data_IF_471544326234
#
_entry.id   IF_471544326234
#
_cell.length_a   1.000
_cell.length_b   1.000
_cell.length_c   1.000
_cell.angle_alpha   90.00
_cell.angle_beta   90.00
_cell.angle_gamma   90.00
#
_symmetry.space_group_name_H-M   'P 1'
#
loop_
_entity.id
_entity.type
_entity.pdbx_description
1 polymer ?
#
# COMPACT_ATOMS: atom_id res chain seq x y z
N UNK A 1 -18.89 -7.56 -2.38
CA UNK A 1 -18.49 -8.56 -3.30
C UNK A 1 -16.81 -8.58 -3.92
N UNK A 2 -16.00 -8.92 -3.91
CA UNK A 2 -14.84 -8.32 -4.48
C UNK A 2 -14.97 -8.89 -6.05
N UNK A 3 -15.43 -8.36 -6.90
CA UNK A 3 -15.35 -8.77 -8.43
C UNK A 3 -14.15 -9.64 -8.82
N UNK A 4 -13.06 -9.07 -8.54
CA UNK A 4 -11.72 -10.13 -9.03
C UNK A 4 -11.53 -11.09 -8.65
N UNK A 5 -12.40 -11.90 -7.61
CA UNK A 5 -12.62 -13.26 -7.61
C UNK A 5 -14.07 -14.08 -8.00
N UNK A 6 -14.77 -12.93 -8.21
CA UNK A 6 -16.06 -13.71 -8.72
C UNK A 6 -15.86 -14.39 -10.23
N UNK A 7 -16.39 -16.10 -9.61
CA UNK A 7 -16.16 -17.14 -10.62
C UNK A 7 -14.49 -17.58 -10.68
N UNK A 8 -13.73 -17.02 -9.67
CA UNK A 8 -12.56 -18.00 -9.61
C UNK A 8 -12.13 -18.51 -8.48
N UNK A 9 -13.30 -19.38 -7.85
CA UNK A 9 -13.27 -20.00 -6.27
C UNK A 9 -11.90 -21.03 -6.53
N UNK A 10 -11.38 -21.44 -7.53
CA UNK A 10 -10.08 -21.84 -7.10
C UNK A 10 -8.96 -21.43 -6.49
N UNK A 11 -9.19 -20.01 -6.10
CA UNK A 11 -8.24 -19.53 -5.25
C UNK A 11 -8.45 -19.94 -3.56
N UNK A 12 -9.48 -20.26 -3.78
CA UNK A 12 -9.98 -20.53 -1.86
C UNK A 12 -10.94 -21.21 -2.08
N UNK A 13 -10.87 -22.26 -1.01
CA UNK A 13 -12.24 -23.08 -0.51
C UNK A 13 -13.34 -22.70 -0.75
N UNK A 14 -14.26 -22.86 -1.43
CA UNK A 14 -15.87 -22.87 -1.31
C UNK A 14 -16.28 -22.10 0.21
N UNK A 15 -16.17 -23.12 0.86
CA UNK A 15 -16.80 -22.90 2.48
C UNK A 15 -15.88 -21.98 3.26
N UNK A 16 -14.68 -21.45 2.82
CA UNK A 16 -14.25 -20.41 3.41
C UNK A 16 -14.64 -19.02 2.95
N UNK A 17 -14.45 -19.18 1.43
CA UNK A 17 -14.97 -18.08 0.96
C UNK A 17 -16.68 -17.19 1.28
N UNK A 18 -17.70 -18.57 1.41
CA UNK A 18 -18.88 -18.02 1.86
C UNK A 18 -19.35 -17.66 3.30
N UNK A 19 -18.32 -18.02 4.27
CA UNK A 19 -17.98 -17.13 5.58
C UNK A 19 -17.26 -15.92 5.27
N UNK A 20 -16.79 -15.37 4.45
CA UNK A 20 -15.82 -13.88 4.51
C UNK A 20 -16.72 -12.85 4.22
N UNK A 21 -16.98 -12.07 4.88
CA UNK A 21 -17.11 -10.82 4.28
C UNK A 21 -16.56 -9.68 2.82
N UNK A 22 -17.92 -9.02 2.13
CA UNK A 22 -17.23 -8.24 1.13
C UNK A 22 -16.04 -7.60 1.09
N UNK A 23 -15.14 -7.77 0.18
CA UNK A 23 -13.93 -7.31 -0.56
C UNK A 23 -12.88 -8.02 0.44
N UNK A 24 -12.84 -8.40 1.26
CA UNK A 24 -11.56 -9.71 2.29
C UNK A 24 -10.67 -10.13 1.31
N UNK A 25 -9.43 -9.51 1.83
CA UNK A 25 -8.19 -10.04 1.13
C UNK A 25 -8.31 -11.67 1.17
N UNK A 26 -7.67 -12.16 0.41
CA UNK A 26 -7.14 -13.85 0.63
C UNK A 26 -5.81 -13.82 0.35
N UNK A 27 -5.30 -12.82 0.19
CA UNK A 27 -3.61 -12.89 -0.69
C UNK A 27 -3.00 -13.86 1.07
N UNK A 28 -2.80 -13.33 2.05
CA UNK A 28 -2.00 -13.72 3.53
C UNK A 28 -3.14 -14.64 3.89
N UNK A 29 -3.84 -15.38 3.52
CA UNK A 29 -4.58 -16.23 3.87
C UNK A 29 -4.54 -17.27 5.53
N UNK A 30 -4.90 -17.61 6.55
CA UNK A 30 -4.38 -18.87 7.16
C UNK A 30 -4.10 -20.15 6.63
N UNK A 31 -2.93 -20.82 6.82
CA UNK A 31 -2.61 -22.03 6.60
C UNK A 31 -4.02 -23.03 7.31
N UNK A 32 -3.91 -24.15 6.36
CA UNK A 32 -5.02 -25.26 6.59
C UNK A 32 -6.49 -24.62 6.41
N UNK A 33 -6.95 -23.44 5.81
CA UNK A 33 -7.96 -22.96 5.50
C UNK A 33 -8.79 -22.38 6.99
N UNK A 34 -8.01 -22.36 7.54
CA UNK A 34 -8.70 -22.35 9.13
C UNK A 34 -9.12 -21.02 9.47
N UNK A 35 -9.80 -20.20 9.33
CA UNK A 35 -10.04 -18.59 9.30
C UNK A 35 -10.54 -18.62 11.25
N UNK A 36 -10.99 -19.35 11.74
CA UNK A 36 -11.43 -18.71 13.11
C UNK A 36 -9.83 -18.74 14.20
N UNK A 37 -8.89 -18.93 13.50
CA UNK A 37 -7.80 -19.07 14.53
C UNK A 37 -6.48 -18.49 14.05
N UNK A 38 -6.30 -17.10 14.10
CA UNK A 38 -5.40 -16.70 13.79
C UNK A 38 -4.03 -16.75 14.62
N UNK A 39 -3.82 -17.40 14.96
CA UNK A 39 -2.48 -17.96 15.41
C UNK A 39 -1.89 -19.41 14.51
N UNK A 40 -2.84 -19.87 13.05
CA UNK A 40 -2.64 -20.43 12.51
C UNK A 40 -2.43 -19.41 10.92
N UNK A 41 -2.79 -17.91 11.30
CA UNK A 41 -2.73 -17.49 10.07
C UNK A 41 -1.23 -16.98 9.76
N UNK A 42 -0.32 -16.85 10.63
CA UNK A 42 1.34 -16.84 9.93
C UNK A 42 1.60 -17.64 9.43
N UNK A 43 0.85 -18.91 8.85
CA UNK A 43 1.52 -19.90 8.40
C UNK A 43 1.45 -19.50 6.59
N UNK A 44 1.84 -18.63 6.08
CA UNK A 44 2.22 -18.28 4.70
C UNK A 44 3.51 -17.90 4.38
N UNK A 45 3.75 -18.35 2.88
CA UNK A 45 4.80 -17.54 2.20
C UNK A 45 5.16 -15.67 2.02
N UNK A 46 5.83 -14.91 3.00
CA UNK A 46 6.08 -13.80 2.70
C UNK A 46 6.32 -13.08 1.02
N UNK A 47 6.27 -12.83 0.18
CA UNK A 47 6.84 -12.46 -0.90
C UNK A 47 7.95 -11.36 -0.04
N UNK A 48 9.39 -11.44 -0.57
CA UNK A 48 10.30 -10.13 -0.46
C UNK A 48 10.09 -8.97 -1.34
N UNK A 49 10.60 -10.23 -2.17
CA UNK A 49 10.57 -9.19 -3.96
C UNK A 49 9.78 -9.80 -5.09
N UNK A 50 9.12 -9.19 -5.82
CA UNK A 50 8.15 -9.67 -7.12
C UNK A 50 9.07 -9.19 -8.11
N UNK A 51 8.77 -10.20 -9.18
CA UNK A 51 9.01 -9.51 -10.65
C UNK A 51 7.87 -8.35 -11.02
N UNK A 52 6.95 -8.68 -10.97
CA UNK A 52 5.62 -7.11 -11.04
C UNK A 52 5.99 -6.17 -10.44
N UNK A 53 6.86 -5.96 -9.68
CA UNK A 53 7.13 -4.67 -8.74
C UNK A 53 8.08 -4.14 -9.45
N UNK A 54 9.26 -4.80 -10.53
CA UNK A 54 9.84 -4.20 -11.59
C UNK A 54 9.29 -3.57 -12.43
N UNK A 55 8.25 -4.66 -13.23
CA UNK A 55 7.30 -4.14 -14.70
C UNK A 55 6.63 -2.75 -13.63
N UNK A 56 6.21 -2.35 -12.75
CA UNK A 56 5.64 -1.15 -12.37
C UNK A 56 6.49 -0.23 -11.67
N UNK A 57 7.95 -0.25 -11.40
CA UNK A 57 8.90 0.63 -11.26
C UNK A 57 9.66 0.87 -12.67
N UNK A 58 9.82 0.46 -13.41
CA UNK A 58 9.77 0.39 -15.30
C UNK A 58 8.89 1.79 -15.48
N UNK A 59 7.49 1.23 -15.43
CA UNK A 59 6.28 1.87 -15.94
C UNK A 59 6.49 3.64 -15.17
N UNK A 60 6.74 3.69 -13.77
CA UNK A 60 6.77 4.87 -13.25
C UNK A 60 8.18 5.61 -13.54
N UNK A 61 9.43 4.59 -13.69
CA UNK A 61 10.49 5.56 -13.76
C UNK A 61 10.52 6.41 -15.78
N UNK A 62 9.22 5.56 -16.35
CA UNK A 62 9.37 6.19 -18.25
C UNK A 62 8.27 7.47 -17.66
N UNK A 63 7.55 7.20 -16.94
CA UNK A 63 6.44 8.16 -16.78
C UNK A 63 7.07 9.64 -16.41
N UNK A 64 7.72 9.90 -14.88
CA UNK A 64 8.74 10.37 -15.11
C UNK A 64 9.43 11.61 -16.26
N UNK A 65 9.23 10.82 -17.41
CA UNK A 65 10.19 11.67 -18.84
C UNK A 65 9.56 11.71 -19.61
N UNK A 66 8.39 10.69 -19.71
CA UNK A 66 7.18 11.05 -20.78
C UNK A 66 6.20 10.15 -20.28
N UNK A 67 5.02 10.53 -19.91
CA UNK A 67 3.78 10.14 -19.32
C UNK A 67 3.36 8.59 -20.52
N UNK A 68 2.97 9.52 -21.88
CA UNK A 68 2.31 8.54 -22.38
C UNK A 68 3.35 7.34 -22.58
N UNK A 69 4.67 6.92 -22.79
CA UNK A 69 5.62 5.34 -22.22
C UNK A 69 5.48 5.19 -21.65
N UNK A 70 5.11 6.16 -20.57
CA UNK A 70 5.02 5.43 -19.00
C UNK A 70 3.66 4.22 -18.52
N UNK A 71 2.20 5.11 -19.11
CA UNK A 71 1.26 4.56 -19.47
C UNK A 71 0.91 3.24 -20.70
N UNK A 72 2.22 3.82 -21.14
CA UNK A 72 1.99 2.46 -22.65
C UNK A 72 2.67 1.06 -21.61
N UNK A 73 3.66 1.12 -21.04
CA UNK A 73 4.42 0.11 -20.36
C UNK A 73 3.41 -0.47 -19.38
N UNK A 74 2.60 0.43 -18.14
CA UNK A 74 1.81 0.02 -17.51
C UNK A 74 0.01 -0.83 -17.83
N UNK A 75 0.15 -0.11 -19.69
CA UNK A 75 -0.99 -0.90 -20.20
C UNK A 75 -0.37 -2.17 -20.79
N UNK A 76 0.55 -2.29 -20.73
CA UNK A 76 1.39 -3.71 -21.30
C UNK A 76 1.39 -4.78 -19.94
N UNK A 77 1.79 -4.45 -19.09
CA UNK A 77 1.52 -5.18 -17.71
C UNK A 77 0.06 -5.77 -17.57
N UNK A 78 -0.95 -4.60 -17.17
CA UNK A 78 -2.18 -4.76 -16.95
C UNK A 78 -3.08 -5.45 -17.88
N UNK A 79 -2.61 -5.67 -18.96
CA UNK A 79 -3.09 -6.31 -20.13
C UNK A 79 -2.86 -7.79 -19.93
N UNK A 80 -1.47 -7.89 -19.91
CA UNK A 80 -1.08 -9.03 -19.86
C UNK A 80 -1.33 -9.82 -18.81
N UNK A 81 -1.33 -9.22 -17.42
CA UNK A 81 -1.58 -10.13 -16.65
C UNK A 81 -2.05 -10.21 -15.41
N UNK A 82 -2.87 -8.95 -15.86
CA UNK A 82 -4.32 -8.60 -14.55
C UNK A 82 -5.50 -8.87 -14.80
N UNK A 83 -5.48 -7.63 -16.30
CA UNK A 83 -7.20 -7.48 -16.67
C UNK A 83 -7.02 -6.98 -17.96
N UNK A 84 -7.58 -7.75 -19.10
CA UNK A 84 -7.15 -7.57 -20.62
C UNK A 84 -8.06 -6.40 -21.27
N UNK A 85 -8.69 -6.09 -19.75
CA UNK A 85 -9.37 -4.63 -20.24
C UNK A 85 -9.04 -3.48 -20.19
N UNK A 86 -8.05 -3.55 -19.16
CA UNK A 86 -7.23 -2.09 -18.19
C UNK A 86 -6.75 -1.09 -19.49
N UNK A 87 -7.20 -0.21 -19.11
CA UNK A 87 -7.01 0.88 -20.44
C UNK A 87 -6.26 1.90 -19.28
N UNK A 88 -5.37 2.63 -19.30
CA UNK A 88 -4.53 4.20 -19.00
C UNK A 88 -5.06 4.58 -19.63
N UNK A 89 -5.37 5.98 -19.90
CA UNK A 89 -5.55 7.09 -21.36
C UNK A 89 -4.89 8.34 -21.05
N UNK A 90 -4.38 7.85 -19.41
CA UNK A 90 -3.16 9.34 -19.19
C UNK A 90 -2.09 9.33 -19.99
N UNK A 91 -2.05 10.83 -20.34
CA UNK A 91 -0.40 10.85 -21.07
C UNK A 91 0.61 12.26 -20.15
N UNK A 92 -0.07 13.10 -19.18
CA UNK A 92 0.72 13.81 -18.83
C UNK A 92 1.13 13.07 -17.40
N UNK A 93 2.55 12.78 -16.58
CA UNK A 93 3.76 12.74 -16.35
C UNK A 93 2.75 12.25 -14.80
N UNK A 94 2.88 13.31 -14.10
CA UNK A 94 2.11 13.22 -12.86
C UNK A 94 1.11 12.22 -12.39
N UNK A 95 0.17 12.34 -13.58
CA UNK A 95 -0.94 11.46 -13.04
C UNK A 95 -0.84 10.11 -13.74
N UNK A 96 0.05 10.16 -14.71
CA UNK A 96 0.87 8.42 -14.69
C UNK A 96 1.37 7.67 -13.42
N UNK A 97 2.05 8.64 -13.34
CA UNK A 97 3.04 8.22 -12.22
C UNK A 97 1.91 7.91 -10.62
N UNK A 98 0.95 8.53 -10.83
CA UNK A 98 -0.48 8.93 -9.64
C UNK A 98 -0.91 7.44 -9.62
N UNK A 99 -0.95 7.09 -10.58
CA UNK A 99 -1.52 5.43 -11.05
C UNK A 99 -1.15 4.25 -11.55
N UNK A 100 0.00 4.77 -11.78
CA UNK A 100 0.81 3.70 -11.55
C UNK A 100 1.29 2.74 -10.10
N UNK A 101 1.19 4.34 -9.43
CA UNK A 101 1.40 4.30 -7.72
C UNK A 101 0.38 3.65 -7.02
N UNK A 102 -1.21 3.81 -7.76
CA UNK A 102 -2.32 3.29 -7.51
C UNK A 102 -2.26 1.64 -7.72
N UNK A 103 -2.10 1.51 -8.49
CA UNK A 103 -2.09 0.28 -9.66
C UNK A 103 -1.05 -0.94 -8.39
N UNK A 104 0.30 0.08 -8.22
CA UNK A 104 1.19 -1.06 -7.46
C UNK A 104 0.99 -1.34 -5.80
N UNK A 105 0.14 -0.14 -5.15
CA UNK A 105 -0.33 -0.53 -4.07
C UNK A 105 -1.23 -1.42 -3.91
N UNK A 106 -2.21 -1.49 -5.21
CA UNK A 106 -3.20 -2.84 -5.06
C UNK A 106 -1.88 -4.02 -5.32
N UNK A 107 -1.30 -4.00 -6.10
CA UNK A 107 -0.37 -4.82 -6.40
C UNK A 107 0.54 -5.83 -5.41
N UNK A 108 0.94 -4.91 -4.68
CA UNK A 108 1.74 -5.13 -3.39
C UNK A 108 1.18 -4.83 -2.35
N UNK A 109 -0.15 -5.09 -2.58
CA UNK A 109 -0.91 -4.72 -1.01
C UNK A 109 -0.71 -5.92 0.14
N UNK A 110 -0.31 -4.93 1.13
CA UNK A 110 0.29 -6.29 2.48
C UNK A 110 1.73 -6.53 2.50
N UNK A 111 2.59 -5.96 1.54
CA UNK A 111 4.11 -6.34 1.01
C UNK A 111 4.76 -5.09 1.82
N UNK A 112 4.41 -3.98 2.39
CA UNK A 112 5.13 -2.93 3.15
C UNK A 112 5.56 -2.26 2.03
N UNK A 113 5.55 -2.11 0.86
CA UNK A 113 5.75 -1.22 -0.35
C UNK A 113 5.55 0.20 -0.34
N UNK A 114 4.19 0.12 0.02
CA UNK A 114 3.35 1.52 -0.02
C UNK A 114 4.03 2.91 0.88
N UNK A 115 4.76 2.16 2.51
CA UNK A 115 5.54 3.26 2.79
C UNK A 115 6.65 4.11 2.10
N UNK A 116 7.16 3.30 1.60
CA UNK A 116 8.73 3.68 0.93
C UNK A 116 7.98 4.73 -0.52
N UNK A 117 7.13 4.46 -1.12
CA UNK A 117 6.34 5.53 -2.18
C UNK A 117 6.01 6.74 -1.26
N UNK A 118 5.06 6.72 -0.57
CA UNK A 118 4.54 7.62 0.37
C UNK A 118 5.33 8.31 0.92
N UNK A 119 6.71 8.04 1.24
CA UNK A 119 7.39 8.58 1.87
C UNK A 119 8.28 9.45 0.66
N UNK A 120 8.92 8.73 -0.65
CA UNK A 120 10.03 9.20 -1.27
C UNK A 120 8.93 9.92 -2.33
N UNK A 121 7.72 9.78 -3.00
CA UNK A 121 6.58 10.85 -3.77
C UNK A 121 5.72 12.27 -2.25
N UNK A 122 6.36 12.12 -1.32
CA UNK A 122 5.72 13.14 -0.01
C UNK A 122 4.23 13.09 -0.59
N UNK A 123 3.71 11.74 -0.57
CA UNK A 123 2.27 11.41 -0.51
C UNK A 123 1.41 11.71 0.68
N UNK A 124 0.49 12.52 0.50
CA UNK A 124 -0.67 12.32 1.59
C UNK A 124 -1.17 11.17 2.12
N UNK A 125 -1.55 11.12 3.21
CA UNK A 125 -2.03 9.70 3.76
C UNK A 125 -3.99 10.81 4.16
N UNK A 126 -4.77 10.20 3.49
CA UNK A 126 -6.14 10.01 4.31
C UNK A 126 -7.09 9.28 4.67
N UNK A 127 -7.60 8.67 6.48
CA UNK A 127 -7.81 8.13 6.89
C UNK A 127 -9.49 9.03 7.39
N UNK A 128 -9.72 9.56 7.00
CA UNK A 128 -10.99 10.47 7.36
C UNK A 128 -11.60 10.84 6.26
N UNK A 129 -12.54 9.83 6.18
CA UNK A 129 -13.39 9.53 4.38
C UNK A 129 -14.51 9.14 4.68
N UNK A 130 -15.91 9.09 4.37
CA UNK A 130 -16.76 8.28 4.06
C UNK A 130 -16.89 7.01 3.97
N UNK A 131 -17.28 6.36 4.91
CA UNK A 131 -17.55 5.02 5.21
C UNK A 131 -15.88 4.42 5.56
N UNK A 132 -15.09 4.92 6.26
CA UNK A 132 -13.83 4.46 6.48
C UNK A 132 -14.31 3.62 7.59
N UNK A 133 -13.50 2.58 7.80
CA UNK A 133 -13.36 1.86 8.79
C UNK A 133 -11.74 2.05 9.76
N UNK A 134 -11.19 2.89 9.41
CA UNK A 134 -10.37 3.47 10.60
C UNK A 134 -10.65 3.98 11.79
N UNK A 135 -10.22 3.27 12.70
CA UNK A 135 -10.72 3.70 14.13
C UNK A 135 -10.69 5.50 14.51
N UNK A 136 -11.54 6.13 14.88
CA UNK A 136 -11.14 8.12 15.40
C UNK A 136 -9.73 8.41 16.10
N UNK A 137 -9.70 7.36 16.77
CA UNK A 137 -7.94 8.07 17.55
C UNK A 137 -7.28 8.01 16.72
N UNK A 138 -6.75 7.34 15.81
CA UNK A 138 -5.95 6.88 14.57
C UNK A 138 -6.32 7.74 13.02
N UNK A 139 -7.13 8.30 13.39
CA UNK A 139 -8.17 8.67 11.64
C UNK A 139 -7.50 9.95 11.50
N UNK A 140 -6.07 10.23 11.19
CA UNK A 140 -5.73 11.11 10.54
C UNK A 140 -5.29 11.73 9.09
N UNK A 141 -5.64 12.96 8.81
CA UNK A 141 -5.62 13.54 7.10
C UNK A 141 -3.84 14.25 6.87
N UNK A 142 -3.35 14.03 6.09
CA UNK A 142 -2.01 14.76 6.26
C UNK A 142 -1.98 15.63 5.33
N UNK A 143 -0.85 16.50 5.13
CA UNK A 143 -0.88 16.80 3.36
C UNK A 143 0.50 17.01 3.60
N UNK A 144 0.98 16.17 2.44
CA UNK A 144 2.43 15.14 2.22
C UNK A 144 2.73 13.91 3.35
N UNK A 145 3.65 13.88 3.36
CA UNK A 145 3.89 12.35 3.88
C UNK A 145 4.33 12.39 5.41
N UNK A 146 3.41 11.79 5.66
CA UNK A 146 3.23 11.61 7.46
C UNK A 146 4.61 11.95 8.17
N UNK A 147 5.10 12.93 9.40
CA UNK A 147 5.74 13.03 9.95
C UNK A 147 6.47 11.77 10.59
N UNK A 148 5.37 10.73 10.98
CA UNK A 148 6.03 9.61 11.69
C UNK A 148 6.94 8.94 11.09
N UNK A 149 7.02 9.33 9.18
CA UNK A 149 7.85 8.34 8.37
C UNK A 149 9.16 8.48 8.74
N UNK A 150 9.25 9.61 9.37
CA UNK A 150 10.96 9.45 9.73
C UNK A 150 10.99 8.97 11.49
N UNK A 151 12.06 7.86 11.69
CA UNK A 151 12.14 7.65 12.60
C UNK A 151 12.53 8.39 14.05
N UNK A 152 12.16 8.93 14.97
CA UNK A 152 13.14 9.61 16.45
C UNK A 152 13.88 9.09 17.03
N UNK A 153 14.88 9.16 17.08
CA UNK A 153 15.66 8.61 18.74
C UNK A 153 15.23 8.67 19.80
N UNK A 154 15.13 7.67 20.55
CA UNK A 154 14.37 7.59 21.56
C UNK A 154 15.18 8.63 22.84
N UNK A 155 14.18 9.33 23.50
CA UNK A 155 13.97 10.43 24.44
C UNK A 155 15.29 10.18 25.51
N UNK A 156 15.43 8.72 26.03
CA UNK A 156 16.55 8.25 26.78
C UNK A 156 17.63 8.28 26.54
N UNK A 157 18.08 8.46 25.36
CA UNK A 157 19.60 8.13 24.13
C UNK A 157 19.75 9.57 24.68
N UNK A 158 19.47 10.74 24.55
CA UNK A 158 20.43 12.21 25.05
C UNK A 158 20.44 12.59 26.21
N UNK A 159 19.96 11.59 26.95
CA UNK A 159 20.09 11.27 28.25
C UNK A 159 21.73 10.89 28.79
N UNK A 160 22.60 10.09 27.82
CA UNK A 160 24.01 9.51 27.76
C UNK A 160 24.78 10.17 26.92
N UNK A 161 23.82 10.61 25.87
CA UNK A 161 24.42 10.93 24.13
C UNK A 161 23.95 12.24 24.11
N UNK A 162 24.30 13.64 24.62
CA UNK A 162 23.82 14.80 24.74
C UNK A 162 23.81 15.53 23.00
N UNK A 163 24.72 15.39 22.33
CA UNK A 163 24.75 15.38 20.55
C UNK A 163 23.51 14.90 20.00
N UNK A 164 23.13 13.95 20.57
CA UNK A 164 21.84 13.24 19.41
C UNK A 164 20.65 14.42 19.18
N UNK A 165 20.30 15.03 20.57
CA UNK A 165 19.16 16.20 20.11
C UNK A 165 19.83 17.28 19.31
N UNK A 166 20.71 17.43 19.12
CA UNK A 166 21.11 18.89 17.10
C UNK A 166 20.82 17.51 16.35
N UNK A 167 20.49 16.26 16.21
CA UNK A 167 20.76 15.45 15.09
C UNK A 167 19.14 14.72 14.96
N UNK A 168 18.35 14.69 16.11
CA UNK A 168 17.27 14.00 15.97
C UNK A 168 16.23 14.69 14.92
N UNK A 169 15.67 13.83 14.93
CA UNK A 169 14.17 14.08 13.87
C UNK A 169 13.07 15.03 14.59
N UNK A 170 12.35 16.04 14.34
CA UNK A 170 11.44 16.59 15.24
C UNK A 170 10.30 15.19 15.54
N UNK A 171 10.10 15.61 16.97
CA UNK A 171 8.91 14.62 17.43
C UNK A 171 7.83 14.80 17.09
N UNK A 172 7.00 13.47 15.95
CA UNK A 172 5.94 13.56 15.43
C UNK A 172 4.62 13.86 16.43
N UNK A 173 4.42 13.37 17.47
CA UNK A 173 3.53 13.39 18.77
C UNK A 173 3.04 14.70 19.05
N UNK A 174 1.65 14.78 18.83
CA UNK A 174 0.51 16.04 19.24
C UNK A 174 0.80 16.85 17.29
N UNK A 175 1.07 16.49 16.70
CA UNK A 175 1.21 17.32 15.20
C UNK A 175 0.01 16.92 14.50
N UNK A 176 -0.39 15.49 14.49
CA UNK A 176 -2.04 15.47 14.01
C UNK A 176 -2.82 15.13 14.99
N UNK A 177 -3.93 15.39 14.74
CA UNK A 177 -5.40 15.44 15.50
C UNK A 177 -6.14 14.52 14.91
N UNK A 178 -7.17 13.68 15.80
CA UNK A 178 -7.24 12.95 14.96
C UNK A 178 -8.81 13.70 14.29
N UNK A 179 -9.55 13.28 13.05
CA UNK A 179 -10.58 13.52 12.72
C UNK A 179 -11.63 13.31 12.75
N UNK A 180 -12.68 14.17 13.35
CA UNK A 180 -14.06 13.40 14.06
C UNK A 180 -14.91 12.98 12.85
#
# INVERSE_FOLDING_TARGET
KGHALEGKTTFIDAAIGAELDPYTTVKFRPGQGNISTHTIGSVCSYPLMRVEEMYLIEAEAAAHTDGAKGAALLNTFMKTYRDANYNCTLSNSDEVVQEVVLQKRIELWGEGRSFFDIKRLNMSVTRAYEGTNVPQPVRYNTNGRPAWMNFVLPKFEGVYNTPVYNYNNPDPSGRYRPVK
#
